data_IF_644855609443
#
_entry.id   IF_644855609443
#
_cell.length_a   1.000
_cell.length_b   1.000
_cell.length_c   1.000
_cell.angle_alpha   90.00
_cell.angle_beta   90.00
_cell.angle_gamma   90.00
#
_symmetry.space_group_name_H-M   'P 1'
#
loop_
_entity.id
_entity.type
_entity.pdbx_description
1 polymer ?
#
# COMPACT_ATOMS: atom_id res chain seq x y z
N UNK A 1 11.68 13.99 -16.57
CA UNK A 1 11.32 15.15 -17.50
C UNK A 1 12.03 16.33 -16.45
N UNK A 2 12.05 17.79 -17.33
CA UNK A 2 12.30 19.06 -16.04
C UNK A 2 11.45 19.86 -16.51
N UNK A 3 11.24 21.36 -15.75
CA UNK A 3 10.39 22.23 -16.39
C UNK A 3 11.42 23.13 -16.95
N UNK A 4 10.43 24.11 -17.52
CA UNK A 4 11.41 25.58 -17.74
C UNK A 4 12.47 26.32 -16.43
N UNK A 5 12.08 26.04 -15.22
CA UNK A 5 12.81 26.33 -14.48
C UNK A 5 13.92 25.48 -13.61
N UNK A 6 13.98 24.20 -14.69
CA UNK A 6 14.78 23.07 -14.24
C UNK A 6 14.80 22.41 -13.45
N UNK A 7 13.37 22.08 -12.59
CA UNK A 7 12.89 21.61 -11.61
C UNK A 7 12.57 19.57 -12.44
N UNK A 8 13.15 18.91 -11.98
CA UNK A 8 12.77 17.37 -12.12
C UNK A 8 11.55 17.11 -12.06
N UNK A 9 10.93 16.82 -12.74
CA UNK A 9 9.29 15.79 -12.74
C UNK A 9 9.68 14.56 -13.28
N UNK A 10 9.11 13.90 -12.00
CA UNK A 10 8.70 12.25 -12.70
C UNK A 10 7.20 12.06 -12.41
N UNK A 11 6.52 11.63 -13.61
CA UNK A 11 5.25 10.88 -13.73
C UNK A 11 5.20 9.48 -13.76
N UNK A 12 4.65 8.76 -12.92
CA UNK A 12 4.13 7.56 -13.20
C UNK A 12 2.61 7.19 -12.86
N UNK A 13 2.12 6.10 -13.16
CA UNK A 13 0.59 5.57 -13.05
C UNK A 13 1.15 4.29 -11.83
N UNK A 14 0.36 4.10 -10.49
CA UNK A 14 -0.03 2.96 -9.69
C UNK A 14 -0.69 2.13 -10.00
N UNK A 15 -0.82 0.88 -9.64
CA UNK A 15 -1.88 -0.07 -10.42
C UNK A 15 -2.17 -0.15 -8.22
N UNK A 16 -3.39 -0.04 -7.94
CA UNK A 16 -4.03 -0.72 -7.19
C UNK A 16 -5.01 -1.52 -7.01
N UNK A 17 -4.68 -3.01 -6.51
CA UNK A 17 -5.89 -3.58 -7.06
C UNK A 17 -6.98 -3.98 -5.54
N UNK A 18 -7.74 -3.94 -5.36
CA UNK A 18 -9.08 -4.18 -4.60
C UNK A 18 -9.68 -5.29 -4.73
N UNK A 19 -9.96 -5.99 -3.71
CA UNK A 19 -10.25 -6.98 -3.98
C UNK A 19 -12.30 -7.28 -3.92
N UNK A 20 -12.84 -7.58 -4.80
CA UNK A 20 -14.32 -7.26 -4.58
C UNK A 20 -15.11 -8.83 -4.76
N UNK A 21 -16.51 -8.28 -3.71
CA UNK A 21 -17.03 -9.71 -4.17
C UNK A 21 -17.86 -9.70 -4.68
N UNK A 22 -18.40 -10.26 -5.77
CA UNK A 22 -19.26 -10.71 -6.73
C UNK A 22 -20.97 -11.16 -6.44
N UNK A 23 -21.71 -11.18 -7.34
CA UNK A 23 -23.35 -11.38 -6.31
C UNK A 23 -23.05 -13.23 -6.58
N UNK A 24 -22.57 -13.34 -7.42
CA UNK A 24 -22.40 -14.78 -7.38
C UNK A 24 -21.48 -15.37 -6.19
N UNK A 25 -21.10 -14.78 -5.06
CA UNK A 25 -20.10 -15.10 -4.33
C UNK A 25 -18.79 -15.47 -4.45
N UNK A 26 -18.25 -14.81 -5.53
CA UNK A 26 -17.07 -15.15 -5.96
C UNK A 26 -16.18 -13.77 -5.56
N UNK A 27 -14.74 -14.19 -5.57
CA UNK A 27 -13.74 -12.68 -5.15
C UNK A 27 -13.20 -12.88 -6.73
N UNK A 28 -13.41 -10.79 -6.88
CA UNK A 28 -12.85 -10.59 -8.17
C UNK A 28 -12.02 -9.80 -7.69
N UNK A 29 -10.58 -9.64 -8.51
CA UNK A 29 -9.43 -8.14 -8.28
C UNK A 29 -9.64 -7.02 -9.20
N UNK A 30 -9.99 -6.06 -8.45
CA UNK A 30 -10.51 -4.64 -9.27
C UNK A 30 -9.17 -3.70 -9.24
N UNK A 31 -8.44 -3.89 -10.68
CA UNK A 31 -7.76 -2.87 -10.50
C UNK A 31 -8.03 -1.50 -10.91
N UNK A 32 -7.37 -0.45 -10.00
CA UNK A 32 -7.22 0.88 -10.01
C UNK A 32 -6.03 1.75 -10.36
N UNK A 33 -6.22 2.44 -11.21
CA UNK A 33 -4.96 3.33 -11.55
C UNK A 33 -5.25 4.80 -11.04
N UNK A 34 -3.87 5.03 -10.51
CA UNK A 34 -3.73 6.41 -10.04
C UNK A 34 -2.61 7.13 -10.66
N UNK A 35 -3.10 8.82 -11.18
CA UNK A 35 -1.82 9.13 -11.81
C UNK A 35 -0.74 9.93 -11.04
N UNK A 36 0.08 9.57 -10.59
CA UNK A 36 1.22 10.46 -9.84
C UNK A 36 2.64 11.28 -10.41
N UNK A 37 2.55 12.20 -9.97
CA UNK A 37 3.46 13.16 -9.81
C UNK A 37 4.27 13.58 -8.66
N UNK A 38 5.97 13.58 -9.14
CA UNK A 38 6.79 13.76 -7.87
C UNK A 38 7.65 14.75 -8.80
N UNK A 39 8.58 15.63 -7.95
CA UNK A 39 9.23 17.15 -8.21
C UNK A 39 10.01 16.84 -7.70
N UNK A 40 11.48 17.63 -8.17
CA UNK A 40 12.91 18.01 -7.25
C UNK A 40 14.21 16.68 -7.67
N UNK A 41 14.55 16.64 -6.34
CA UNK A 41 15.73 15.97 -6.07
C UNK A 41 14.71 14.26 -6.02
N UNK A 42 14.17 14.24 -5.55
CA UNK A 42 12.99 13.37 -5.28
C UNK A 42 12.89 11.83 -6.91
N UNK A 43 12.40 13.27 -7.66
CA UNK A 43 12.04 12.72 -8.91
C UNK A 43 13.19 12.17 -9.98
N UNK A 44 14.40 12.89 -9.40
CA UNK A 44 15.90 12.60 -10.15
C UNK A 44 15.81 11.08 -9.58
N UNK A 45 16.02 10.75 -8.45
CA UNK A 45 16.59 9.45 -7.89
C UNK A 45 15.80 8.48 -8.09
N UNK A 46 14.26 8.70 -8.05
CA UNK A 46 13.33 7.34 -8.45
C UNK A 46 13.28 7.07 -9.92
N UNK A 47 13.98 8.38 -11.01
CA UNK A 47 13.68 7.86 -12.18
C UNK A 47 15.02 6.17 -12.61
N UNK A 48 15.89 6.00 -11.63
CA UNK A 48 17.05 4.75 -11.26
C UNK A 48 16.39 3.79 -11.32
N UNK A 49 15.17 3.85 -10.45
CA UNK A 49 14.66 2.73 -9.50
C UNK A 49 13.63 2.14 -9.79
N UNK A 50 12.42 2.82 -9.85
CA UNK A 50 11.02 2.51 -11.30
C UNK A 50 11.03 1.70 -11.68
N UNK A 51 11.52 0.65 -12.07
CA UNK A 51 10.80 -0.57 -13.09
C UNK A 51 9.12 -0.51 -13.45
N UNK A 52 8.64 -1.07 -14.43
CA UNK A 52 7.40 -1.13 -14.42
C UNK A 52 6.98 -2.99 -13.34
N UNK A 53 6.16 -2.60 -12.55
CA UNK A 53 5.64 -4.05 -11.70
C UNK A 53 6.52 -3.49 -10.67
N UNK A 54 7.50 -2.85 -10.52
CA UNK A 54 8.10 -2.90 -9.06
C UNK A 54 7.05 -2.48 -8.22
N UNK A 55 6.94 -2.78 -7.04
CA UNK A 55 5.81 -2.49 -5.83
C UNK A 55 6.59 -1.37 -4.93
N UNK A 56 5.92 -0.22 -4.32
CA UNK A 56 5.79 0.86 -3.98
C UNK A 56 5.02 0.98 -3.02
N UNK A 57 5.75 1.60 -2.27
CA UNK A 57 4.59 2.57 -1.10
C UNK A 57 4.86 4.24 -1.39
N UNK A 58 3.85 5.16 -1.47
CA UNK A 58 3.24 6.62 -1.30
C UNK A 58 3.32 7.43 -0.33
N UNK A 59 3.62 8.17 -0.44
CA UNK A 59 3.12 9.41 0.56
C UNK A 59 3.13 10.38 -0.21
N UNK A 60 1.62 11.41 -0.27
CA UNK A 60 1.61 12.59 -0.97
C UNK A 60 -0.17 12.86 -0.81
N UNK A 61 -0.07 14.09 -1.66
CA UNK A 61 -1.28 14.75 -1.09
C UNK A 61 -2.14 14.92 -2.77
N UNK A 62 -3.68 14.47 -2.30
CA UNK A 62 -4.84 14.55 -4.09
C UNK A 62 -4.76 15.87 -4.26
N UNK A 63 -4.46 16.15 -5.69
CA UNK A 63 -4.46 17.64 -6.06
C UNK A 63 -5.32 17.60 -7.71
N UNK A 64 -6.66 18.13 -7.34
CA UNK A 64 -7.28 18.29 -8.25
C UNK A 64 -7.12 19.76 -9.14
N UNK A 65 -6.17 19.48 -10.42
CA UNK A 65 -6.20 20.28 -11.36
C UNK A 65 -7.44 20.80 -12.32
N UNK A 66 -7.55 21.78 -12.68
CA UNK A 66 -8.62 22.01 -13.61
C UNK A 66 -8.03 23.04 -14.71
N UNK A 67 -7.79 22.80 -15.91
CA UNK A 67 -7.37 23.64 -17.08
C UNK A 67 -8.03 23.85 -18.12
N UNK A 68 -8.48 24.48 -19.21
CA UNK A 68 -8.96 24.87 -20.65
C UNK A 68 -7.95 24.10 -21.67
N UNK A 69 -8.42 23.56 -21.94
CA UNK A 69 -7.56 22.80 -23.75
C UNK A 69 -8.99 22.68 -24.70
N UNK A 70 -8.49 23.36 -26.22
CA UNK A 70 -9.36 23.28 -27.17
C UNK A 70 -10.68 23.86 -26.78
N UNK A 71 -11.04 25.17 -25.83
CA UNK A 71 -12.11 25.79 -25.45
C UNK A 71 -12.95 24.96 -24.45
N UNK A 72 -12.05 23.78 -23.94
CA UNK A 72 -13.32 23.21 -23.02
C UNK A 72 -12.34 22.76 -21.80
N UNK A 73 -13.13 23.51 -20.27
CA UNK A 73 -12.82 23.18 -19.18
C UNK A 73 -12.42 21.86 -18.76
N UNK A 74 -11.57 21.54 -18.61
CA UNK A 74 -11.01 20.17 -17.94
C UNK A 74 -10.48 19.94 -16.55
N UNK A 75 -10.62 18.71 -16.49
CA UNK A 75 -10.30 18.63 -14.92
C UNK A 75 -9.52 17.14 -14.39
N UNK A 76 -8.72 16.98 -13.44
CA UNK A 76 -8.03 15.77 -13.44
C UNK A 76 -7.18 15.90 -11.88
N UNK A 77 -7.85 14.27 -11.73
CA UNK A 77 -7.05 14.40 -9.97
C UNK A 77 -6.31 13.71 -10.15
N UNK A 78 -4.88 14.19 -9.34
CA UNK A 78 -3.42 13.80 -9.65
C UNK A 78 -2.32 13.70 -7.93
N UNK A 79 -1.93 12.33 -7.42
CA UNK A 79 -1.36 12.34 -6.27
C UNK A 79 0.08 12.98 -6.44
N UNK A 80 0.46 14.17 -6.00
CA UNK A 80 1.78 14.53 -5.49
C UNK A 80 2.05 13.86 -4.63
N UNK A 81 3.10 13.40 -5.16
CA UNK A 81 4.44 12.38 -4.32
C UNK A 81 5.05 13.28 -3.30
N UNK A 82 5.67 13.22 -1.90
CA UNK A 82 6.29 14.15 -1.34
C UNK A 82 7.40 12.88 -0.88
N UNK A 83 7.36 11.43 -0.75
CA UNK A 83 8.16 10.34 -0.24
C UNK A 83 7.56 9.16 -1.17
N UNK A 84 8.39 7.93 -1.49
CA UNK A 84 8.51 6.71 -2.23
C UNK A 84 9.75 6.07 -1.26
N UNK A 85 9.14 4.96 -1.46
CA UNK A 85 9.61 4.19 -0.55
C UNK A 85 9.44 2.56 -1.32
N UNK A 86 10.30 2.16 -2.15
CA UNK A 86 10.54 1.07 -2.81
C UNK A 86 9.93 -0.59 -2.19
N UNK A 87 8.99 -0.81 -2.27
CA UNK A 87 8.99 -2.39 -1.72
C UNK A 87 9.49 -3.67 -2.73
N UNK A 88 10.41 -4.12 -1.35
CA UNK A 88 10.95 -5.37 -2.52
C UNK A 88 10.10 -6.29 -2.68
N UNK A 89 9.79 -6.74 -3.32
CA UNK A 89 8.65 -8.32 -3.51
C UNK A 89 9.94 -9.18 -3.26
N UNK A 90 8.95 -10.23 -2.40
CA UNK A 90 9.25 -10.92 -1.80
C UNK A 90 10.10 -12.12 -2.67
N UNK A 91 11.34 -11.76 -2.58
CA UNK A 91 11.75 -12.33 -4.30
C UNK A 91 11.31 -14.12 -4.47
N UNK A 92 10.66 -14.09 -4.88
CA UNK A 92 10.38 -15.88 -5.15
C UNK A 92 11.67 -16.40 -6.11
N UNK A 93 12.76 -15.92 -6.08
CA UNK A 93 13.78 -16.34 -6.31
C UNK A 93 13.64 -17.36 -4.98
N UNK A 94 13.26 -18.60 -5.54
CA UNK A 94 13.91 -19.68 -5.01
C UNK A 94 15.10 -20.05 -5.29
N UNK A 95 16.04 -19.05 -4.90
CA UNK A 95 17.85 -19.41 -4.72
C UNK A 95 17.76 -20.57 -4.51
N UNK A 96 17.80 -21.87 -5.42
CA UNK A 96 18.36 -23.35 -5.75
C UNK A 96 19.67 -23.60 -4.86
N UNK A 97 19.11 -23.30 -3.36
CA UNK A 97 20.47 -23.77 -2.51
C UNK A 97 19.96 -24.72 -2.45
N UNK A 98 20.44 -26.20 -3.57
CA UNK A 98 20.96 -27.14 -3.18
C UNK A 98 22.00 -27.08 -1.83
N UNK A 99 21.57 -27.16 -0.89
CA UNK A 99 22.12 -27.51 0.84
C UNK A 99 21.77 -28.59 0.86
N UNK A 100 22.77 -29.46 1.08
CA UNK A 100 22.87 -30.74 1.95
C UNK A 100 22.26 -31.11 3.51
N UNK A 101 21.82 -32.09 3.33
CA UNK A 101 21.00 -32.29 4.56
C UNK A 101 21.79 -32.38 5.74
N UNK A 102 20.54 -32.51 6.97
CA UNK A 102 20.60 -33.26 8.35
C UNK A 102 19.02 -33.45 9.05
N UNK A 103 18.29 -34.12 9.27
CA UNK A 103 17.26 -33.53 10.04
C UNK A 103 17.46 -33.69 11.99
N UNK A 104 17.53 -32.73 12.12
CA UNK A 104 17.48 -32.28 13.51
C UNK A 104 16.64 -33.05 14.51
N UNK A 105 16.65 -33.79 15.41
CA UNK A 105 15.19 -34.16 16.34
C UNK A 105 14.15 -33.20 16.93
N UNK A 106 13.11 -33.23 17.23
CA UNK A 106 11.95 -32.71 17.66
C UNK A 106 11.87 -32.82 19.21
N UNK A 107 12.57 -32.11 20.31
CA UNK A 107 12.42 -31.94 21.68
C UNK A 107 11.25 -31.53 22.10
N UNK A 108 10.20 -32.41 22.62
CA UNK A 108 8.73 -31.87 23.16
C UNK A 108 9.23 -31.80 24.42
N UNK A 109 8.40 -30.49 25.31
CA UNK A 109 8.95 -30.73 26.23
C UNK A 109 7.63 -29.14 26.78
N UNK A 110 6.63 -29.78 27.74
CA UNK A 110 5.94 -29.76 29.22
C UNK A 110 4.81 -28.59 28.58
N UNK A 111 3.61 -28.88 28.75
CA UNK A 111 2.62 -28.29 29.28
C UNK A 111 2.75 -27.15 30.32
N UNK A 112 2.59 -26.25 30.71
CA UNK A 112 2.07 -25.43 31.70
C UNK A 112 0.68 -24.87 32.19
N UNK A 113 -0.34 -25.61 32.43
CA UNK A 113 -1.44 -25.27 32.60
C UNK A 113 -1.15 -24.50 33.76
N UNK A 114 -1.24 -22.99 33.52
CA UNK A 114 -1.63 -21.90 34.52
C UNK A 114 -3.36 -21.57 34.27
N UNK A 115 -4.18 -22.04 35.32
CA UNK A 115 -5.50 -21.73 35.34
C UNK A 115 -5.59 -20.06 35.63
N UNK A 116 -6.34 -19.75 35.25
CA UNK A 116 -6.44 -18.32 35.18
C UNK A 116 -7.82 -18.12 35.69
N UNK A 117 -8.37 -17.44 37.31
CA UNK A 117 -9.25 -16.92 37.75
C UNK A 117 -10.78 -16.51 37.24
N UNK A 118 -11.75 -16.75 37.24
CA UNK A 118 -12.96 -16.68 36.67
C UNK A 118 -12.46 -15.19 36.38
N UNK A 119 -12.81 -14.07 35.30
CA UNK A 119 -13.09 -12.83 35.27
C UNK A 119 -14.48 -12.92 35.41
N UNK A 120 -15.39 -12.17 36.44
CA UNK A 120 -16.86 -11.85 36.24
C UNK A 120 -17.07 -10.70 35.04
N UNK A 121 -17.71 -10.74 34.03
CA UNK A 121 -18.30 -10.30 33.36
C UNK A 121 -19.21 -9.50 33.61
N UNK A 122 -19.08 -8.46 34.12
CA UNK A 122 -20.00 -7.23 35.07
C UNK A 122 -21.17 -7.10 33.33
N UNK A 123 -22.36 -7.73 32.84
CA UNK A 123 -22.87 -7.20 32.21
C UNK A 123 -23.01 -5.65 31.53
N UNK A 124 -23.68 -5.49 30.31
CA UNK A 124 -22.88 -3.91 29.61
C UNK A 124 -23.76 -3.01 30.34
N UNK A 125 -23.08 -2.13 31.44
CA UNK A 125 -23.78 -0.90 30.66
C UNK A 125 -24.18 -0.58 29.58
N UNK A 126 -25.13 0.25 29.37
CA UNK A 126 -26.24 0.50 28.35
C UNK A 126 -25.19 1.84 27.73
N UNK A 127 -24.44 1.75 26.72
CA UNK A 127 -23.47 2.77 26.20
C UNK A 127 -24.70 3.27 25.34
N UNK A 128 -25.15 4.46 26.23
CA UNK A 128 -26.04 5.69 25.34
C UNK A 128 -25.59 6.05 23.60
N UNK A 129 -25.92 5.59 22.67
CA UNK A 129 -25.05 6.28 21.44
C UNK A 129 -25.02 7.37 21.17
N UNK A 130 -25.65 8.22 22.09
CA UNK A 130 -26.05 10.31 22.25
C UNK A 130 -24.63 10.10 22.96
N UNK A 131 -23.51 9.98 23.45
CA UNK A 131 -22.23 10.38 24.03
C UNK A 131 -21.47 10.54 23.55
N UNK A 132 -21.45 10.24 22.08
CA UNK A 132 -19.96 10.58 21.09
C UNK A 132 -20.17 11.52 20.38
N UNK A 133 -19.52 12.87 20.80
CA UNK A 133 -19.18 13.78 20.10
C UNK A 133 -18.99 14.02 18.56
N UNK A 134 -19.42 14.31 17.79
CA UNK A 134 -19.06 14.90 16.36
C UNK A 134 -18.20 15.59 16.23
#
# INVERSE_FOLDING_TARGET
RYTQGGMAIARFSIAVNRRKRTADNRWEDEANFFDCAMFGKSAESVNQYLERGRQVSIIGELRQNRWEQDGQSRSKVEIVVNSLQLLSSPSGQRADAQAFGQPAPRQQSDSYQQELPPIEYGGPEQFDDDQIPF
#
